data_IF_063877880747
#
_entry.id   IF_063877880747
#
_cell.length_a   1.000
_cell.length_b   1.000
_cell.length_c   1.000
_cell.angle_alpha   90.00
_cell.angle_beta   90.00
_cell.angle_gamma   90.00
#
_symmetry.space_group_name_H-M   'P 1'
#
loop_
_entity.id
_entity.type
_entity.pdbx_description
1 polymer ?
#
# COMPACT_ATOMS: atom_id res chain seq x y z
N UNK A 1 45.90 43.50 58.66
CA UNK A 1 45.98 43.01 57.63
C UNK A 1 44.22 42.14 57.24
N UNK A 2 42.88 43.15 57.59
CA UNK A 2 42.41 43.80 56.55
C UNK A 2 41.96 42.07 55.50
N UNK A 3 40.62 41.61 55.87
CA UNK A 3 39.83 40.87 55.29
C UNK A 3 39.55 41.50 53.80
N UNK A 4 39.88 40.34 52.76
CA UNK A 4 38.86 40.90 51.29
C UNK A 4 38.42 39.59 50.71
N UNK A 5 37.75 39.49 50.64
CA UNK A 5 36.34 39.12 49.81
C UNK A 5 36.74 37.90 49.44
N UNK A 6 36.07 36.28 49.35
CA UNK A 6 35.70 35.50 47.99
C UNK A 6 34.75 36.24 47.19
N UNK A 7 35.32 36.04 45.87
CA UNK A 7 34.19 36.83 44.77
C UNK A 7 33.58 35.68 44.64
N UNK A 8 31.98 35.45 44.97
CA UNK A 8 31.53 34.58 44.36
C UNK A 8 30.95 34.75 42.86
N UNK A 9 31.66 34.22 42.06
CA UNK A 9 31.37 33.50 40.52
C UNK A 9 29.63 32.87 40.60
N UNK A 10 29.07 33.82 40.28
CA UNK A 10 27.55 33.46 40.05
C UNK A 10 27.73 32.31 38.96
N UNK A 11 26.91 31.28 39.06
CA UNK A 11 26.76 29.85 38.10
C UNK A 11 26.25 30.60 36.82
N UNK A 12 27.01 30.06 35.59
CA UNK A 12 27.03 30.52 34.36
C UNK A 12 25.37 29.86 33.94
N UNK A 13 24.70 30.60 33.52
CA UNK A 13 23.30 29.74 33.07
C UNK A 13 23.34 29.10 32.64
N UNK A 14 22.50 27.73 33.22
CA UNK A 14 22.35 26.51 31.41
C UNK A 14 21.95 26.71 29.99
N UNK A 15 22.62 26.42 28.86
CA UNK A 15 22.15 26.61 27.58
C UNK A 15 20.53 26.20 27.55
N UNK A 16 19.60 27.40 27.12
CA UNK A 16 18.34 27.32 26.79
C UNK A 16 18.07 25.83 26.01
N UNK A 17 17.49 24.54 26.66
CA UNK A 17 17.36 24.11 25.52
C UNK A 17 16.56 24.29 24.49
N UNK A 18 16.78 24.24 23.32
CA UNK A 18 16.25 24.67 22.11
C UNK A 18 14.94 23.12 21.94
N UNK A 19 14.07 22.69 22.55
CA UNK A 19 13.42 22.05 22.69
C UNK A 19 11.95 22.51 21.60
N UNK A 20 12.51 22.48 20.45
CA UNK A 20 11.06 23.18 19.34
C UNK A 20 11.39 22.25 17.98
N UNK A 21 10.60 20.79 18.94
CA UNK A 21 10.62 19.36 18.06
C UNK A 21 9.69 18.80 18.74
N UNK A 22 8.61 19.67 19.04
CA UNK A 22 7.19 18.60 19.87
C UNK A 22 7.01 17.67 18.89
N UNK A 23 6.58 16.31 19.34
CA UNK A 23 5.93 15.21 18.61
C UNK A 23 5.15 16.02 17.06
N UNK A 24 4.47 16.80 16.70
CA UNK A 24 4.22 17.42 15.68
C UNK A 24 4.82 17.74 14.35
N UNK A 25 6.52 18.14 14.84
CA UNK A 25 7.09 18.57 13.62
C UNK A 25 8.11 16.90 13.59
N UNK A 26 8.36 16.11 13.90
CA UNK A 26 8.38 14.59 13.32
C UNK A 26 7.49 14.09 12.55
N UNK A 27 6.35 14.36 13.08
CA UNK A 27 5.33 13.82 12.22
C UNK A 27 5.16 14.43 11.15
N UNK A 28 5.14 15.89 10.82
CA UNK A 28 5.28 16.66 9.51
C UNK A 28 6.40 15.97 8.20
N UNK A 29 7.18 16.02 9.43
CA UNK A 29 8.60 15.71 8.65
C UNK A 29 8.70 14.11 8.08
N UNK A 30 7.81 13.43 8.72
CA UNK A 30 7.58 11.60 8.13
C UNK A 30 6.90 11.71 7.06
N UNK A 31 5.71 12.53 7.05
CA UNK A 31 4.77 12.50 6.40
C UNK A 31 5.54 12.96 4.46
N UNK A 32 5.92 14.02 4.40
CA UNK A 32 6.78 14.99 3.96
C UNK A 32 7.77 13.99 2.94
N UNK A 33 8.32 13.12 3.72
CA UNK A 33 9.21 11.75 3.08
C UNK A 33 8.57 10.88 3.10
N UNK A 34 7.53 10.07 3.31
CA UNK A 34 6.89 8.79 3.15
C UNK A 34 5.55 9.35 2.40
N UNK A 35 5.01 10.27 1.74
CA UNK A 35 4.00 10.53 1.91
C UNK A 35 4.02 10.64 -0.01
N UNK A 36 5.46 11.29 -0.67
CA UNK A 36 5.80 10.67 -1.81
C UNK A 36 5.66 9.58 -2.29
N UNK A 37 6.22 8.51 -1.22
CA UNK A 37 6.16 6.89 -1.69
C UNK A 37 5.16 6.75 -2.00
N UNK A 38 4.21 6.98 -0.61
CA UNK A 38 2.78 6.30 -0.28
C UNK A 38 2.24 6.65 -1.73
N UNK A 39 2.14 8.00 -1.82
CA UNK A 39 1.28 8.35 -3.33
C UNK A 39 1.86 7.97 -3.85
N UNK A 40 2.90 7.38 -4.61
CA UNK A 40 3.61 6.45 -5.67
C UNK A 40 2.84 4.88 -5.77
N UNK A 41 3.14 4.74 -4.60
CA UNK A 41 2.82 3.40 -4.71
C UNK A 41 1.44 3.04 -4.61
N UNK A 42 0.49 4.42 -4.26
CA UNK A 42 -1.17 3.90 -4.18
C UNK A 42 -1.75 4.46 -5.67
N UNK A 43 -1.01 5.14 -6.26
CA UNK A 43 -1.14 5.70 -8.28
C UNK A 43 -0.50 4.34 -8.85
N UNK A 44 0.49 3.79 -8.49
CA UNK A 44 0.90 2.40 -9.30
C UNK A 44 0.14 1.54 -8.91
N UNK A 45 -0.31 1.51 -7.65
CA UNK A 45 -1.40 -0.19 -7.37
C UNK A 45 -2.70 0.45 -7.78
N UNK A 46 -3.00 1.07 -7.91
CA UNK A 46 -4.28 1.22 -7.70
C UNK A 46 -4.67 2.04 -9.61
N UNK A 47 -4.18 2.97 -9.97
CA UNK A 47 -4.50 3.36 -11.86
C UNK A 47 -4.69 2.01 -12.57
N UNK A 48 -3.78 1.11 -12.22
CA UNK A 48 -3.60 -0.10 -13.38
C UNK A 48 -5.03 -0.86 -12.99
N UNK A 49 -5.44 -0.98 -11.79
CA UNK A 49 -6.51 -1.78 -11.38
C UNK A 49 -7.91 -1.25 -11.61
N UNK A 50 -7.74 0.39 -11.59
CA UNK A 50 -8.93 1.17 -11.93
C UNK A 50 -9.09 1.23 -13.47
N UNK A 51 -7.86 1.35 -14.22
CA UNK A 51 -8.27 1.03 -15.73
C UNK A 51 -8.39 -0.43 -15.87
N UNK A 52 -7.95 -1.39 -15.48
CA UNK A 52 -8.38 -2.68 -15.58
C UNK A 52 -9.71 -2.87 -15.49
N UNK A 53 -10.65 -2.49 -14.50
CA UNK A 53 -11.80 -2.26 -14.06
C UNK A 53 -12.63 -2.00 -15.28
N UNK A 54 -12.32 -0.40 -15.58
CA UNK A 54 -12.89 0.61 -16.65
C UNK A 54 -12.48 -0.28 -17.61
N UNK A 55 -11.71 -0.90 -18.10
CA UNK A 55 -11.87 -2.11 -19.48
C UNK A 55 -12.13 -3.16 -19.17
N UNK A 56 -12.55 -3.61 -18.18
CA UNK A 56 -13.60 -5.09 -18.32
C UNK A 56 -15.08 -4.90 -18.19
N UNK A 57 -15.33 -3.67 -18.26
CA UNK A 57 -16.89 -2.82 -18.53
C UNK A 57 -16.91 -2.80 -20.24
N UNK A 58 -15.99 -2.74 -20.85
CA UNK A 58 -15.69 -2.15 -22.38
C UNK A 58 -15.48 -3.89 -23.27
N UNK A 59 -16.18 -4.00 -24.03
CA UNK A 59 -15.98 -5.15 -25.02
C UNK A 59 -14.83 -5.08 -26.02
N UNK A 60 -13.39 -5.59 -25.62
CA UNK A 60 -12.46 -5.52 -26.07
C UNK A 60 -12.39 -7.19 -26.44
N UNK A 61 -12.88 -7.41 -27.36
CA UNK A 61 -12.99 -8.47 -28.33
C UNK A 61 -12.17 -8.38 -29.45
N UNK A 62 -10.23 -8.17 -28.94
CA UNK A 62 -9.71 -8.44 -30.64
C UNK A 62 -9.21 -7.69 -31.62
N UNK A 63 -10.05 -6.48 -31.53
CA UNK A 63 -9.59 -5.54 -32.48
C UNK A 63 -9.93 -3.87 -32.27
N UNK A 64 -8.97 -3.23 -32.71
CA UNK A 64 -8.89 -1.42 -32.10
C UNK A 64 -9.92 -0.59 -32.74
N UNK A 65 -10.91 -1.22 -32.43
CA UNK A 65 -12.32 -0.42 -32.42
C UNK A 65 -13.53 -0.39 -30.84
N UNK A 66 -13.44 0.51 -30.37
CA UNK A 66 -14.29 0.67 -29.46
C UNK A 66 -15.66 0.88 -29.72
N UNK A 67 -15.83 -1.14 -29.86
CA UNK A 67 -17.13 -1.72 -29.80
C UNK A 67 -18.54 -1.53 -28.55
N UNK A 68 -19.10 -0.75 -28.18
CA UNK A 68 -19.92 -0.40 -27.35
C UNK A 68 -19.59 -1.01 -25.47
N UNK A 69 -20.07 -0.04 -24.97
CA UNK A 69 -20.35 0.04 -23.29
C UNK A 69 -21.02 -1.19 -22.96
N UNK A 70 -20.67 -2.52 -22.81
CA UNK A 70 -20.90 -3.52 -22.43
C UNK A 70 -21.56 -3.71 -20.75
N UNK A 71 -20.73 -2.93 -20.15
CA UNK A 71 -21.31 -3.35 -18.79
C UNK A 71 -21.16 -4.43 -17.76
N UNK A 72 -22.09 -5.33 -17.63
CA UNK A 72 -21.68 -6.66 -16.64
C UNK A 72 -21.82 -7.83 -17.70
N UNK A 73 -22.14 -7.63 -19.16
CA UNK A 73 -22.81 -8.40 -19.67
C UNK A 73 -21.49 -9.50 -20.05
N UNK A 74 -20.12 -9.33 -19.86
CA UNK A 74 -18.86 -10.00 -19.92
C UNK A 74 -18.96 -10.53 -18.90
N UNK A 75 -19.06 -10.45 -18.08
CA UNK A 75 -18.93 -11.31 -16.84
C UNK A 75 -20.26 -12.55 -16.87
N UNK A 76 -21.60 -12.32 -17.19
CA UNK A 76 -22.35 -13.06 -17.46
C UNK A 76 -21.93 -14.52 -18.50
N UNK A 77 -21.32 -13.66 -19.71
CA UNK A 77 -20.70 -14.63 -20.31
C UNK A 77 -19.45 -15.32 -19.96
N UNK A 78 -18.72 -15.31 -18.97
CA UNK A 78 -17.65 -15.91 -18.40
C UNK A 78 -18.09 -16.64 -17.81
N UNK A 79 -19.15 -16.67 -17.08
CA UNK A 79 -19.70 -17.38 -16.06
C UNK A 79 -20.54 -18.69 -16.85
N UNK A 80 -20.67 -18.52 -18.38
CA UNK A 80 -21.10 -19.87 -18.57
C UNK A 80 -20.11 -21.42 -18.65
N UNK A 81 -20.64 -22.14 -19.48
CA UNK A 81 -20.03 -23.32 -19.07
C UNK A 81 -18.98 -23.34 -20.11
N UNK A 82 -17.69 -23.06 -20.26
CA UNK A 82 -16.85 -23.19 -21.05
C UNK A 82 -15.36 -23.36 -20.46
N UNK A 83 -14.03 -23.28 -21.94
CA UNK A 83 -12.48 -23.24 -21.34
C UNK A 83 -12.67 -22.56 -19.72
N UNK A 84 -13.07 -21.03 -19.63
CA UNK A 84 -12.69 -20.40 -18.58
C UNK A 84 -12.96 -21.25 -17.46
N UNK A 85 -14.60 -21.31 -17.06
CA UNK A 85 -14.70 -22.16 -16.37
C UNK A 85 -14.03 -23.87 -16.08
N UNK A 86 -14.20 -24.37 -17.33
CA UNK A 86 -13.32 -25.67 -16.61
C UNK A 86 -11.80 -25.80 -16.55
N UNK A 87 -11.28 -24.31 -16.77
CA UNK A 87 -9.57 -23.88 -16.23
C UNK A 87 -9.80 -23.41 -14.61
N UNK A 88 -11.02 -22.98 -13.70
CA UNK A 88 -10.82 -22.19 -13.09
C UNK A 88 -11.09 -23.27 -12.21
N UNK A 89 -12.42 -24.72 -12.89
CA UNK A 89 -12.55 -25.61 -11.66
C UNK A 89 -11.22 -26.18 -11.35
N UNK A 90 -10.57 -26.96 -12.34
CA UNK A 90 -9.09 -27.62 -12.48
C UNK A 90 -8.22 -27.03 -11.72
N UNK A 91 -7.99 -25.39 -11.82
CA UNK A 91 -7.26 -24.79 -10.59
C UNK A 91 -7.59 -25.02 -9.44
N UNK A 92 -9.13 -24.77 -8.79
CA UNK A 92 -9.86 -24.88 -7.72
C UNK A 92 -9.46 -25.93 -7.22
N UNK A 93 -10.01 -27.11 -7.89
CA UNK A 93 -9.77 -28.78 -7.14
C UNK A 93 -8.47 -28.90 -7.03
N UNK A 94 -6.95 -28.46 -7.77
CA UNK A 94 -5.71 -28.41 -7.47
C UNK A 94 -5.24 -27.87 -6.31
N UNK A 95 -5.97 -26.26 -5.78
CA UNK A 95 -5.38 -25.86 -5.01
C UNK A 95 -5.72 -26.08 -3.71
N UNK A 96 -7.52 -26.40 -3.80
CA UNK A 96 -8.15 -27.07 -2.64
C UNK A 96 -7.66 -28.32 -2.09
N UNK A 97 -6.67 -28.89 -2.75
CA UNK A 97 -5.66 -30.30 -2.46
C UNK A 97 -4.01 -29.66 -2.15
N UNK A 98 -3.72 -28.99 -3.09
CA UNK A 98 -2.48 -28.69 -2.79
C UNK A 98 -2.41 -27.82 -1.21
N UNK A 99 -3.01 -27.06 -0.83
CA UNK A 99 -3.07 -25.97 -0.10
C UNK A 99 -2.70 -26.46 1.30
N UNK A 100 -3.79 -27.37 1.75
CA UNK A 100 -4.01 -28.28 2.77
C UNK A 100 -3.17 -29.16 2.83
N UNK A 101 -2.20 -29.97 1.43
CA UNK A 101 -0.91 -31.08 1.94
C UNK A 101 0.03 -30.33 2.21
N UNK A 102 0.26 -28.96 1.97
CA UNK A 102 1.36 -28.21 1.67
C UNK A 102 1.30 -27.34 3.89
N UNK A 103 0.18 -27.18 4.06
CA UNK A 103 0.28 -27.06 5.25
C UNK A 103 0.02 -28.45 6.47
N UNK A 104 -0.03 -29.09 6.00
CA UNK A 104 0.45 -30.80 6.69
C UNK A 104 1.61 -31.23 6.61
N UNK A 105 2.40 -31.23 5.70
CA UNK A 105 3.58 -31.31 5.58
C UNK A 105 4.60 -30.02 6.38
N UNK A 106 4.18 -28.87 6.34
CA UNK A 106 5.03 -27.92 6.64
C UNK A 106 4.65 -27.94 8.16
N UNK A 107 3.92 -28.54 9.17
CA UNK A 107 3.68 -28.42 10.47
C UNK A 107 4.08 -29.76 10.94
N UNK A 108 4.61 -30.84 10.10
CA UNK A 108 5.74 -31.88 10.71
C UNK A 108 6.87 -31.42 10.70
#
# INVERSE_FOLDING_TARGET
MSSTTATVATPSAPPRARRRGGVAGVTSAFWLFVGPFLVGLFVFVYVPIIWSVVLSFSRAQNTVTPGEWVGLQNYGDLLRPGPFIDSLITFTVFAAFIVPLTFALSIG
#
